data_IF_914788435028
#
_entry.id   IF_914788435028
#
_cell.length_a   1.000
_cell.length_b   1.000
_cell.length_c   1.000
_cell.angle_alpha   90.00
_cell.angle_beta   90.00
_cell.angle_gamma   90.00
#
_symmetry.space_group_name_H-M   'P 1'
#
loop_
_entity.id
_entity.type
_entity.pdbx_description
1 polymer ?
#
# COMPACT_ATOMS: atom_id res chain seq x y z
N UNK A 1 -8.76 10.06 -43.70
CA UNK A 1 -8.45 9.70 -42.09
C UNK A 1 -8.19 8.67 -41.34
N UNK A 2 -6.90 8.62 -41.15
CA UNK A 2 -6.42 7.77 -40.02
C UNK A 2 -6.99 7.40 -38.69
N UNK A 3 -7.81 6.56 -38.59
CA UNK A 3 -8.57 7.02 -36.86
C UNK A 3 -7.72 6.14 -36.61
N UNK A 4 -6.48 6.04 -36.10
CA UNK A 4 -6.01 5.80 -34.60
C UNK A 4 -7.19 5.99 -33.85
N UNK A 5 -7.72 4.40 -33.78
CA UNK A 5 -8.20 4.15 -32.17
C UNK A 5 -6.77 4.02 -31.29
N UNK A 6 -7.28 5.25 -30.78
CA UNK A 6 -6.47 4.89 -29.57
C UNK A 6 -7.59 4.51 -28.54
N UNK A 7 -6.62 3.45 -28.72
CA UNK A 7 -6.96 1.87 -27.48
C UNK A 7 -6.25 1.90 -26.60
N UNK A 8 -6.12 3.58 -26.16
CA UNK A 8 -5.31 4.18 -24.95
C UNK A 8 -6.70 3.72 -23.84
N UNK A 9 -6.46 3.00 -23.21
CA UNK A 9 -6.90 2.55 -21.75
C UNK A 9 -7.44 4.05 -21.12
N UNK A 10 -8.24 4.91 -20.39
CA UNK A 10 -8.20 5.92 -19.74
C UNK A 10 -7.27 5.81 -18.75
N UNK A 11 -6.53 4.47 -18.41
CA UNK A 11 -5.56 4.48 -17.01
C UNK A 11 -3.92 4.61 -17.05
N UNK A 12 -3.11 5.07 -16.15
CA UNK A 12 -1.99 5.25 -16.49
C UNK A 12 -1.46 3.63 -16.32
N UNK A 13 -0.38 3.15 -17.02
CA UNK A 13 0.47 2.03 -16.11
C UNK A 13 0.94 2.35 -15.63
N UNK A 14 1.50 1.34 -14.79
CA UNK A 14 2.00 0.99 -13.60
C UNK A 14 3.78 0.79 -14.17
N UNK A 15 4.35 1.96 -13.47
CA UNK A 15 5.50 2.16 -13.61
C UNK A 15 6.89 0.98 -13.89
N UNK A 16 6.28 -0.11 -12.75
CA UNK A 16 7.27 -1.17 -11.95
C UNK A 16 6.85 -2.86 -13.32
N UNK A 17 5.38 -2.78 -13.57
CA UNK A 17 4.84 -3.87 -14.47
C UNK A 17 4.50 -3.81 -15.95
N UNK A 18 4.10 -2.30 -15.71
CA UNK A 18 3.31 -1.69 -17.02
C UNK A 18 2.02 -2.16 -16.96
N UNK A 19 1.51 -3.16 -16.30
CA UNK A 19 0.46 -2.77 -16.13
C UNK A 19 -1.09 -1.94 -16.08
N UNK A 20 -2.24 -1.96 -16.45
CA UNK A 20 -2.71 -0.75 -15.94
C UNK A 20 -3.08 -0.27 -14.68
N UNK A 21 -2.88 0.83 -13.81
CA UNK A 21 -3.83 0.98 -12.33
C UNK A 21 -4.93 1.51 -12.91
N UNK A 22 -6.25 0.77 -11.84
CA UNK A 22 -7.48 0.78 -12.08
C UNK A 22 -7.91 1.86 -11.36
N UNK A 23 -8.59 3.07 -11.60
CA UNK A 23 -9.59 3.34 -10.31
C UNK A 23 -10.09 2.69 -9.55
N UNK A 24 -10.12 2.90 -8.04
CA UNK A 24 -10.48 2.27 -7.08
C UNK A 24 -9.43 1.22 -6.37
N UNK A 25 -8.32 0.81 -6.82
CA UNK A 25 -7.07 0.01 -6.25
C UNK A 25 -6.16 0.62 -5.48
N UNK A 26 -5.41 0.43 -4.68
CA UNK A 26 -4.31 0.92 -3.99
C UNK A 26 -3.65 1.59 -5.03
N UNK A 27 -3.22 2.45 -5.20
CA UNK A 27 -2.00 3.29 -6.23
C UNK A 27 -0.93 4.14 -5.35
N UNK A 28 0.03 4.06 -5.59
CA UNK A 28 1.13 5.27 -5.07
C UNK A 28 1.73 6.09 -6.31
N UNK A 29 1.66 7.31 -5.80
CA UNK A 29 2.16 8.06 -6.58
C UNK A 29 2.97 9.33 -5.60
N UNK A 30 4.37 9.43 -6.11
CA UNK A 30 5.27 10.82 -5.84
C UNK A 30 5.67 11.67 -6.66
N UNK A 31 5.85 13.07 -6.35
CA UNK A 31 6.26 14.24 -6.67
C UNK A 31 7.80 13.99 -6.94
N UNK A 32 8.43 13.48 -6.68
CA UNK A 32 9.63 13.06 -7.28
C UNK A 32 9.93 12.65 -8.43
N UNK A 33 8.77 11.99 -8.95
CA UNK A 33 9.01 11.10 -10.01
C UNK A 33 7.37 11.49 -11.08
N UNK A 34 6.84 12.52 -11.77
CA UNK A 34 6.24 13.29 -12.08
C UNK A 34 5.82 12.09 -12.97
N UNK A 35 4.19 12.12 -13.32
CA UNK A 35 3.65 11.34 -14.44
C UNK A 35 3.81 9.82 -14.46
N UNK A 36 4.51 9.05 -13.20
CA UNK A 36 4.59 7.79 -12.99
C UNK A 36 3.78 7.45 -11.61
N UNK A 37 2.93 6.35 -11.49
CA UNK A 37 2.01 5.50 -11.23
C UNK A 37 2.74 4.13 -10.91
N UNK A 38 2.37 3.89 -9.78
CA UNK A 38 2.79 2.27 -9.12
C UNK A 38 1.21 1.79 -8.13
N UNK A 39 1.16 0.13 -9.01
CA UNK A 39 0.69 -0.62 -7.75
C UNK A 39 1.12 -0.47 -6.78
N UNK A 40 0.27 -0.55 -5.32
CA UNK A 40 0.80 -0.54 -3.96
C UNK A 40 1.98 -1.67 -3.64
N UNK A 41 1.83 -2.70 -4.46
CA UNK A 41 2.60 -3.75 -4.05
C UNK A 41 3.93 -3.76 -4.67
N UNK A 42 3.79 -2.76 -5.89
CA UNK A 42 5.27 -2.61 -6.32
C UNK A 42 5.81 -1.36 -6.49
N UNK A 43 4.89 -0.49 -5.26
CA UNK A 43 5.67 0.72 -4.71
C UNK A 43 6.23 -0.35 -3.70
N UNK A 44 5.93 -1.32 -3.40
CA UNK A 44 6.23 -2.01 -1.89
C UNK A 44 8.18 -2.51 -2.50
N UNK A 45 7.80 -3.15 -3.66
CA UNK A 45 9.58 -3.66 -4.30
C UNK A 45 10.27 -2.77 -4.47
N UNK A 46 9.56 -1.71 -5.25
CA UNK A 46 10.46 -0.88 -5.64
C UNK A 46 11.19 0.05 -3.91
N UNK A 47 10.61 -0.15 -3.16
CA UNK A 47 10.71 0.57 -2.12
C UNK A 47 10.28 1.87 -1.94
N UNK A 48 9.63 2.86 -2.57
CA UNK A 48 8.81 3.65 -2.71
C UNK A 48 7.72 3.87 -1.34
N UNK A 49 7.09 2.58 -0.89
CA UNK A 49 6.21 2.64 -0.01
C UNK A 49 7.17 1.26 1.04
N UNK A 50 6.82 1.55 2.19
CA UNK A 50 7.51 0.34 3.66
C UNK A 50 6.62 -0.31 2.94
N UNK A 51 6.99 -1.77 3.11
CA UNK A 51 6.38 -3.06 3.38
C UNK A 51 5.86 -2.92 4.69
N UNK A 52 3.92 -2.74 4.68
CA UNK A 52 3.58 -2.63 5.69
C UNK A 52 4.60 -3.41 7.02
N UNK A 53 4.83 -2.48 8.20
CA UNK A 53 5.53 -3.80 9.19
C UNK A 53 4.17 -4.43 9.91
N UNK A 54 4.24 -5.50 10.06
CA UNK A 54 3.13 -6.72 10.55
C UNK A 54 2.35 -5.30 11.58
N UNK A 55 1.08 -6.24 11.47
CA UNK A 55 0.25 -5.54 12.46
C UNK A 55 0.88 -5.38 13.71
N UNK A 56 1.40 -4.43 14.77
CA UNK A 56 2.12 -4.51 16.23
C UNK A 56 1.14 -5.46 16.24
N UNK A 57 1.92 -6.39 17.08
CA UNK A 57 0.75 -7.54 17.34
C UNK A 57 0.64 -7.26 19.05
N UNK A 58 -0.22 -7.05 19.11
CA UNK A 58 -0.71 -6.03 20.60
C UNK A 58 -0.05 -6.98 21.64
N UNK A 59 0.86 -6.58 21.97
CA UNK A 59 1.60 -7.06 23.32
C UNK A 59 0.37 -6.34 24.72
N UNK A 60 -0.96 -7.03 24.28
CA UNK A 60 -1.53 -7.28 25.87
C UNK A 60 -0.54 -7.73 27.09
N UNK A 61 0.05 -6.88 27.61
CA UNK A 61 0.63 -7.15 28.62
C UNK A 61 -0.09 -7.86 29.73
N UNK A 62 0.20 -8.88 29.79
CA UNK A 62 -0.27 -9.41 30.86
C UNK A 62 -0.33 -8.65 32.13
N UNK A 63 -1.41 -8.07 32.51
CA UNK A 63 -1.68 -7.57 33.71
C UNK A 63 -1.72 -8.70 34.46
N UNK A 64 -0.57 -8.78 35.31
CA UNK A 64 -0.65 -9.60 36.24
C UNK A 64 -1.22 -9.05 37.49
N UNK A 65 -2.56 -8.74 37.48
CA UNK A 65 -3.44 -8.46 38.77
C UNK A 65 -2.85 -9.40 39.98
N UNK A 66 -1.60 -9.01 40.82
CA UNK A 66 -1.42 -9.47 42.13
C UNK A 66 -2.41 -8.90 43.20
N UNK A 67 -3.40 -9.53 43.39
CA UNK A 67 -4.34 -9.09 44.60
C UNK A 67 -3.93 -10.19 45.99
N UNK A 68 -2.74 -9.87 46.11
CA UNK A 68 -2.32 -10.42 47.41
C UNK A 68 -2.53 -9.78 48.78
N UNK A 69 -3.14 -10.42 49.71
CA UNK A 69 -3.72 -9.60 51.11
C UNK A 69 -5.69 -9.30 50.81
N UNK A 70 -6.40 -9.22 51.84
CA UNK A 70 -5.93 -9.50 53.55
C UNK A 70 -7.67 -10.23 53.86
N UNK A 71 -7.91 -11.08 55.03
CA UNK A 71 -8.41 -10.63 56.18
C UNK A 71 -9.70 -10.37 55.87
N UNK A 72 -11.09 -11.10 55.38
CA UNK A 72 -12.35 -11.65 56.61
C UNK A 72 -12.63 -12.66 56.52
#
# INVERSE_FOLDING_TARGET
MDRFEHTSSPYPPCACCGEEVLLGEPMYWTPERPGYVWHDLCAQREGLLPLSPKPARGKRRKSKTQTVESLF
#
